data_IF_884007215164
#
_entry.id   IF_884007215164
#
_cell.length_a   1.000
_cell.length_b   1.000
_cell.length_c   1.000
_cell.angle_alpha   90.00
_cell.angle_beta   90.00
_cell.angle_gamma   90.00
#
_symmetry.space_group_name_H-M   'P 1'
#
loop_
_entity.id
_entity.type
_entity.pdbx_description
1 polymer ?
#
# COMPACT_ATOMS: atom_id res chain seq x y z
N UNK A 1 29.52 25.51 43.95
CA UNK A 1 29.05 25.71 44.88
C UNK A 1 27.66 25.00 45.44
N UNK A 2 27.69 24.57 46.64
CA UNK A 2 26.90 23.61 47.89
C UNK A 2 25.26 23.08 47.38
N UNK A 3 24.62 21.80 47.28
CA UNK A 3 24.88 21.58 48.84
C UNK A 3 25.57 20.03 49.26
N UNK A 4 25.84 19.50 50.27
CA UNK A 4 25.59 18.40 50.64
C UNK A 4 24.36 17.93 51.47
N UNK A 5 23.64 16.82 51.50
CA UNK A 5 23.28 16.47 52.55
C UNK A 5 23.21 15.40 53.24
N UNK A 6 23.78 15.34 53.90
CA UNK A 6 24.14 13.64 55.16
C UNK A 6 23.17 13.45 56.30
N UNK A 7 22.70 12.49 56.16
CA UNK A 7 22.11 12.31 57.44
C UNK A 7 22.43 10.87 57.69
N UNK A 8 22.57 10.40 59.23
CA UNK A 8 23.37 9.26 59.61
C UNK A 8 22.67 8.05 60.17
N UNK A 9 23.23 6.72 60.72
CA UNK A 9 22.89 5.25 61.76
C UNK A 9 21.99 5.40 62.55
N UNK A 10 21.59 4.74 62.67
CA UNK A 10 22.00 3.84 64.11
C UNK A 10 21.94 2.14 64.08
N UNK A 11 22.28 1.33 64.34
CA UNK A 11 22.40 -0.23 64.05
C UNK A 11 21.50 -0.96 65.20
N UNK A 12 20.95 -1.62 65.00
CA UNK A 12 21.47 -3.27 66.06
C UNK A 12 22.14 -4.54 65.13
N UNK A 13 22.38 -5.16 66.19
CA UNK A 13 23.12 -6.70 66.04
C UNK A 13 21.66 -7.48 66.42
N UNK A 14 22.11 -8.67 65.36
CA UNK A 14 21.02 -10.00 65.88
C UNK A 14 21.25 -10.67 64.84
N UNK A 15 21.90 -12.25 65.63
CA UNK A 15 22.49 -13.04 64.69
C UNK A 15 21.47 -14.00 63.83
N UNK A 16 21.61 -14.66 63.11
CA UNK A 16 20.80 -15.81 62.72
C UNK A 16 21.57 -16.55 60.96
N UNK A 17 22.24 -17.46 61.77
CA UNK A 17 23.23 -18.38 60.90
C UNK A 17 22.21 -18.71 59.97
N UNK A 18 22.31 -18.38 58.87
CA UNK A 18 21.66 -18.69 57.26
C UNK A 18 22.15 -19.98 56.46
N UNK A 19 22.07 -21.17 56.15
CA UNK A 19 22.45 -21.95 55.30
C UNK A 19 22.49 -21.12 54.12
N UNK A 20 23.98 -21.49 53.59
CA UNK A 20 23.80 -21.28 52.04
C UNK A 20 23.80 -22.37 51.39
N UNK A 21 22.22 -22.67 51.00
CA UNK A 21 21.63 -23.56 49.91
C UNK A 21 21.73 -22.83 48.98
N UNK A 22 22.86 -23.07 47.96
CA UNK A 22 23.05 -23.18 46.37
C UNK A 22 22.29 -23.76 45.69
N UNK A 23 20.88 -23.12 45.65
CA UNK A 23 20.18 -22.84 44.15
C UNK A 23 20.44 -22.43 43.07
N UNK A 24 21.85 -23.26 42.22
CA UNK A 24 21.85 -23.07 40.74
C UNK A 24 20.69 -23.09 39.90
N UNK A 25 19.72 -21.27 40.18
CA UNK A 25 18.95 -21.59 38.76
C UNK A 25 19.65 -21.46 37.64
N UNK A 26 19.28 -22.44 36.45
CA UNK A 26 19.60 -22.62 35.37
C UNK A 26 18.80 -21.64 35.12
N UNK A 27 18.70 -20.65 34.41
CA UNK A 27 17.68 -19.45 34.21
C UNK A 27 18.52 -19.53 32.55
N UNK A 28 17.91 -20.86 31.76
CA UNK A 28 18.21 -20.31 30.27
C UNK A 28 17.05 -19.17 29.79
N UNK A 29 17.94 -18.37 29.53
CA UNK A 29 17.60 -17.29 28.78
C UNK A 29 17.50 -17.53 27.29
N UNK A 30 16.83 -18.30 26.73
CA UNK A 30 16.53 -17.84 25.31
C UNK A 30 16.60 -16.41 24.79
N UNK A 31 17.73 -16.03 24.70
CA UNK A 31 17.67 -14.36 23.71
C UNK A 31 16.74 -14.95 22.85
N UNK A 32 15.58 -13.50 22.67
CA UNK A 32 14.55 -13.61 21.52
C UNK A 32 15.76 -13.60 20.04
N UNK A 33 16.01 -14.39 19.32
CA UNK A 33 16.47 -14.42 17.90
C UNK A 33 16.31 -13.21 17.37
N UNK A 34 17.21 -12.61 16.93
CA UNK A 34 17.33 -11.25 16.19
C UNK A 34 16.87 -11.38 15.39
N UNK A 35 15.17 -11.00 14.73
CA UNK A 35 14.55 -10.95 13.60
C UNK A 35 15.68 -9.94 12.93
N UNK A 36 16.37 -10.13 11.71
CA UNK A 36 17.09 -10.04 11.38
C UNK A 36 16.02 -8.93 10.19
N UNK A 37 16.13 -7.88 10.34
CA UNK A 37 15.23 -6.80 9.85
C UNK A 37 15.26 -6.98 8.11
N UNK A 38 14.36 -8.05 7.49
CA UNK A 38 14.61 -8.21 6.15
C UNK A 38 14.44 -7.23 5.30
N UNK A 39 15.06 -6.45 4.22
CA UNK A 39 14.63 -5.39 3.17
C UNK A 39 12.77 -5.81 3.19
N UNK A 40 12.62 -4.87 3.13
CA UNK A 40 10.99 -4.95 3.40
C UNK A 40 10.69 -4.77 1.64
N UNK A 41 12.04 -4.49 0.98
CA UNK A 41 11.39 -4.42 -0.75
C UNK A 41 11.89 -5.68 -1.48
N UNK A 42 12.20 -6.51 -0.71
CA UNK A 42 12.37 -8.14 -1.17
C UNK A 42 11.11 -8.99 -1.19
N UNK A 43 9.86 -8.82 -0.43
CA UNK A 43 8.82 -9.23 -0.80
C UNK A 43 8.66 -8.91 -2.18
N UNK A 44 8.35 -10.21 -3.28
CA UNK A 44 8.15 -10.13 -4.82
C UNK A 44 6.92 -11.11 -4.43
N UNK A 45 5.97 -10.43 -5.50
CA UNK A 45 4.89 -11.79 -5.54
C UNK A 45 5.18 -12.10 -6.69
N UNK A 46 4.87 -13.80 -6.41
CA UNK A 46 5.24 -14.76 -7.65
C UNK A 46 3.93 -14.99 -8.57
N UNK A 47 2.26 -14.39 -7.46
CA UNK A 47 1.51 -15.00 -8.63
C UNK A 47 -0.12 -14.44 -7.40
N UNK A 48 -0.99 -14.99 -7.86
CA UNK A 48 -2.06 -14.64 -7.32
C UNK A 48 -2.92 -15.91 -7.12
N UNK A 49 -3.79 -16.79 -5.61
CA UNK A 49 -4.33 -17.54 -6.39
C UNK A 49 -5.95 -17.29 -5.30
N UNK A 50 -7.20 -17.20 -6.00
CA UNK A 50 -8.52 -17.06 -6.29
C UNK A 50 -8.90 -15.29 -4.90
N UNK A 51 -8.60 -14.90 -4.32
CA UNK A 51 -8.52 -14.06 -3.42
C UNK A 51 -6.88 -13.48 -2.79
N UNK A 52 -6.02 -14.14 -2.70
CA UNK A 52 -4.79 -14.05 -2.14
C UNK A 52 -3.91 -13.61 -3.04
N UNK A 53 -2.82 -12.82 -2.99
CA UNK A 53 -1.73 -12.68 -3.91
C UNK A 53 -0.77 -13.61 -2.84
N UNK A 54 0.06 -14.18 -3.53
CA UNK A 54 1.36 -15.27 -3.03
C UNK A 54 2.46 -14.24 -2.88
N UNK A 55 3.52 -14.20 -1.68
CA UNK A 55 4.83 -13.74 -2.06
C UNK A 55 5.93 -15.20 -2.16
N UNK A 56 7.39 -14.63 -2.82
CA UNK A 56 8.64 -15.16 -3.14
C UNK A 56 8.66 -16.43 -1.85
N UNK A 57 9.05 -15.88 -0.50
CA UNK A 57 8.64 -16.51 0.51
C UNK A 57 7.80 -17.42 0.76
N UNK A 58 6.79 -17.44 0.03
CA UNK A 58 5.41 -18.30 0.66
C UNK A 58 4.57 -17.64 1.17
N UNK A 59 4.24 -16.40 2.03
CA UNK A 59 3.45 -15.51 2.44
C UNK A 59 2.44 -14.94 1.73
N UNK A 60 1.32 -15.34 2.24
CA UNK A 60 0.27 -14.81 1.68
C UNK A 60 -0.81 -13.71 2.05
N UNK A 61 -1.24 -12.69 1.25
CA UNK A 61 -2.16 -11.32 1.10
C UNK A 61 -3.33 -11.60 0.79
N UNK A 62 -4.07 -12.26 2.36
CA UNK A 62 -5.68 -12.20 1.88
C UNK A 62 -5.91 -11.06 1.94
N UNK A 63 -6.76 -11.17 0.34
CA UNK A 63 -7.73 -9.68 -0.09
C UNK A 63 -8.93 -9.87 0.13
N UNK A 64 -10.02 -8.80 -0.24
CA UNK A 64 -11.30 -9.51 -0.36
C UNK A 64 -11.94 -8.98 -1.54
N UNK A 65 -11.14 -9.25 -2.83
CA UNK A 65 -11.38 -8.90 -4.28
C UNK A 65 -11.67 -10.27 -4.53
N UNK A 66 -12.74 -10.25 -5.35
CA UNK A 66 -12.95 -10.99 -6.34
C UNK A 66 -12.34 -10.78 -7.63
N UNK A 67 -12.12 -11.64 -8.62
CA UNK A 67 -11.28 -11.03 -10.08
C UNK A 67 -10.20 -10.95 -9.60
N UNK A 68 -9.38 -11.10 -9.09
CA UNK A 68 -8.29 -10.75 -8.29
C UNK A 68 -7.13 -10.78 -9.43
N UNK A 69 -6.69 -9.98 -9.62
CA UNK A 69 -5.26 -9.64 -11.07
C UNK A 69 -4.09 -9.37 -9.97
N UNK A 70 -3.01 -9.39 -10.00
CA UNK A 70 -1.93 -8.38 -9.60
C UNK A 70 -1.58 -7.80 -10.71
N UNK A 71 -0.83 -6.40 -10.74
CA UNK A 71 0.00 -5.73 -11.62
C UNK A 71 0.66 -5.82 -11.06
N UNK A 72 1.26 -4.96 -9.95
CA UNK A 72 3.20 -4.59 -9.88
C UNK A 72 3.00 -4.18 -8.21
N UNK A 73 4.25 -4.08 -8.24
CA UNK A 73 4.56 -3.29 -6.54
C UNK A 73 5.34 -1.94 -6.64
N UNK A 74 5.09 -1.21 -5.88
CA UNK A 74 5.42 0.13 -5.98
C UNK A 74 6.27 0.01 -4.54
N UNK A 75 7.72 0.46 -4.89
CA UNK A 75 8.52 0.23 -3.72
C UNK A 75 8.14 1.21 -2.51
N UNK A 76 8.42 0.63 -1.32
CA UNK A 76 8.25 1.77 -0.18
C UNK A 76 9.80 1.85 0.58
N UNK A 77 9.97 2.58 1.98
CA UNK A 77 11.23 2.92 2.32
C UNK A 77 11.51 1.56 3.79
N UNK A 78 10.49 1.03 4.46
CA UNK A 78 10.26 0.92 5.24
C UNK A 78 9.01 -0.38 5.24
N UNK A 79 8.12 -0.59 4.70
CA UNK A 79 7.04 -1.39 4.78
C UNK A 79 7.14 -2.17 3.71
N UNK A 80 6.20 -3.09 3.54
CA UNK A 80 5.74 -4.36 2.03
C UNK A 80 4.94 -3.33 1.28
N UNK A 81 5.83 -3.31 0.09
CA UNK A 81 5.59 -2.59 -1.23
C UNK A 81 3.97 -2.82 -0.95
N UNK A 82 4.03 -1.26 -1.63
CA UNK A 82 2.42 -1.29 -2.48
C UNK A 82 1.73 -2.16 -3.73
N UNK A 83 0.86 -3.19 -3.35
CA UNK A 83 0.33 -3.54 -4.80
C UNK A 83 -0.45 -3.19 -5.41
N UNK A 84 -0.63 -2.96 -6.84
CA UNK A 84 -1.43 -2.58 -7.56
C UNK A 84 -2.03 -3.33 -7.83
N UNK A 85 -3.14 -3.75 -7.65
CA UNK A 85 -4.09 -4.66 -7.61
C UNK A 85 -5.61 -4.66 -8.67
N UNK A 86 -6.11 -5.28 -9.49
CA UNK A 86 -7.17 -5.16 -9.73
C UNK A 86 -8.36 -5.88 -9.51
N UNK A 87 -9.90 -5.52 -8.99
CA UNK A 87 -10.92 -7.04 -9.24
C UNK A 87 -11.92 -6.02 -8.98
N UNK A 88 -13.04 -6.49 -8.35
CA UNK A 88 -14.34 -6.26 -7.19
C UNK A 88 -14.51 -6.09 -6.11
N UNK A 89 -15.00 -5.60 -5.32
CA UNK A 89 -15.27 -5.80 -3.90
C UNK A 89 -16.79 -6.78 -3.64
N UNK A 90 -17.77 -6.91 -4.90
CA UNK A 90 -18.38 -7.58 -4.46
C UNK A 90 -18.85 -8.67 -5.86
N UNK A 91 -19.60 -9.82 -6.06
CA UNK A 91 -20.29 -10.47 -7.47
C UNK A 91 -21.11 -10.40 -7.35
N UNK A 92 -22.26 -9.92 -6.51
CA UNK A 92 -23.56 -9.81 -6.85
C UNK A 92 -23.69 -8.28 -6.85
N UNK A 93 -23.18 -7.35 -7.60
CA UNK A 93 -23.59 -6.42 -7.19
C UNK A 93 -23.19 -5.78 -9.31
N UNK A 94 -23.46 -5.09 -9.81
CA UNK A 94 -23.04 -3.91 -10.82
C UNK A 94 -21.48 -3.18 -10.92
N UNK A 95 -21.08 -3.27 -9.82
CA UNK A 95 -19.57 -2.83 -9.53
C UNK A 95 -18.61 -2.93 -10.99
N UNK A 96 -18.15 -2.53 -11.73
CA UNK A 96 -17.10 -2.63 -12.14
C UNK A 96 -15.38 -2.57 -11.67
N UNK A 97 -14.99 -3.38 -11.89
CA UNK A 97 -13.31 -3.98 -12.33
C UNK A 97 -12.64 -2.30 -11.86
N UNK A 98 -12.15 -1.96 -10.84
CA UNK A 98 -11.43 -0.98 -10.14
C UNK A 98 -10.07 -1.66 -10.00
N UNK A 99 -9.03 -0.34 -9.78
CA UNK A 99 -7.72 -0.63 -9.38
C UNK A 99 -7.90 0.03 -7.24
N UNK A 100 -6.75 -1.26 -6.88
CA UNK A 100 -6.88 -0.85 -5.40
C UNK A 100 -5.33 -0.52 -5.45
N UNK A 101 -4.72 0.32 -4.54
CA UNK A 101 -3.58 0.46 -3.91
C UNK A 101 -3.51 0.07 -2.77
N UNK A 102 -2.59 -0.84 -2.22
CA UNK A 102 -2.45 -1.18 -1.21
C UNK A 102 -1.30 -2.12 -0.42
N UNK A 103 -0.96 -1.53 0.91
CA UNK A 103 0.21 -2.55 1.31
C UNK A 103 -0.26 -3.46 2.54
N UNK A 104 0.06 -5.05 2.27
CA UNK A 104 -0.13 -5.50 3.48
C UNK A 104 0.16 -4.88 5.21
N UNK A 105 1.59 -4.21 4.95
CA UNK A 105 1.75 -3.54 6.07
C UNK A 105 0.63 -3.10 6.78
N UNK A 106 -0.67 -2.28 5.98
CA UNK A 106 -1.19 -1.20 6.45
C UNK A 106 -3.02 -2.07 6.92
N UNK A 107 -2.24 -3.93 7.12
CA UNK A 107 -3.40 -4.48 7.57
C UNK A 107 -4.55 -4.75 6.30
N UNK A 108 -5.47 -5.67 6.98
CA UNK A 108 -6.58 -5.99 5.78
C UNK A 108 -6.93 -4.85 5.39
N UNK A 109 -7.26 -5.29 4.04
CA UNK A 109 -8.19 -4.16 2.98
C UNK A 109 -9.17 -4.27 3.51
N UNK A 110 -10.11 -2.98 3.85
CA UNK A 110 -11.26 -2.10 4.37
C UNK A 110 -12.46 -2.41 3.48
N UNK A 111 -13.52 -2.77 3.99
CA UNK A 111 -15.16 -2.94 2.93
C UNK A 111 -15.37 -2.09 2.25
N UNK A 112 -16.13 -2.38 1.05
CA UNK A 112 -16.55 -1.76 0.13
C UNK A 112 -16.42 0.20 0.47
N UNK A 113 -17.39 0.56 1.26
CA UNK A 113 -16.87 1.85 1.10
C UNK A 113 -15.70 2.66 1.36
N UNK A 114 -15.49 2.27 2.40
CA UNK A 114 -14.00 2.48 3.22
C UNK A 114 -12.26 2.40 2.56
N UNK A 115 -12.77 1.77 1.31
CA UNK A 115 -11.50 1.31 0.66
C UNK A 115 -11.44 2.75 -0.54
N UNK A 116 -10.53 3.07 -0.57
CA UNK A 116 -10.42 3.48 -1.55
C UNK A 116 -9.82 2.94 -3.03
N UNK A 117 -10.63 3.34 -4.15
CA UNK A 117 -10.72 2.39 -5.48
C UNK A 117 -10.61 3.39 -6.34
N UNK A 118 -9.88 2.93 -7.40
CA UNK A 118 -10.22 4.28 -8.92
C UNK A 118 -10.01 3.68 -10.12
N UNK A 119 -10.17 3.87 -10.75
CA UNK A 119 -11.18 3.74 -12.31
C UNK A 119 -9.90 2.99 -13.41
N UNK A 120 -10.23 1.81 -13.62
CA UNK A 120 -9.61 1.62 -14.80
C UNK A 120 -9.53 2.90 -16.07
N UNK A 121 -8.04 2.30 -16.43
CA UNK A 121 -8.31 3.29 -17.98
C UNK A 121 -9.13 2.92 -18.94
N UNK A 122 -9.11 3.91 -20.08
CA UNK A 122 -9.99 3.49 -21.50
C UNK A 122 -10.97 4.06 -21.21
N UNK A 123 -12.25 4.01 -21.72
CA UNK A 123 -13.22 4.62 -22.39
C UNK A 123 -14.17 4.22 -20.80
N UNK A 124 -14.77 5.21 -20.77
CA UNK A 124 -16.25 5.18 -20.29
C UNK A 124 -17.66 5.78 -20.69
N UNK A 125 -18.61 4.99 -20.72
CA UNK A 125 -19.74 4.87 -21.46
C UNK A 125 -20.67 5.24 -20.50
N UNK A 126 -21.62 6.18 -20.45
CA UNK A 126 -22.99 6.10 -19.80
C UNK A 126 -24.01 4.90 -19.51
N UNK A 127 -24.55 4.30 -19.40
CA UNK A 127 -24.95 3.27 -19.28
C UNK A 127 -26.66 3.00 -19.95
N UNK A 128 -27.12 4.64 -19.44
CA UNK A 128 -28.37 5.06 -19.98
C UNK A 128 -28.37 4.94 -21.28
N UNK A 129 -28.11 5.76 -22.26
CA UNK A 129 -27.44 6.19 -23.31
C UNK A 129 -26.20 5.75 -24.27
N UNK A 130 -25.46 5.44 -23.65
CA UNK A 130 -23.89 4.80 -23.84
C UNK A 130 -23.12 5.51 -24.74
N UNK A 131 -23.40 7.25 -24.24
CA UNK A 131 -22.52 8.33 -24.63
C UNK A 131 -21.39 7.95 -23.94
N UNK A 132 -20.27 8.58 -24.94
CA UNK A 132 -18.86 8.43 -24.26
C UNK A 132 -18.72 9.52 -23.30
N UNK A 133 -18.66 9.27 -21.98
CA UNK A 133 -18.30 10.46 -20.95
C UNK A 133 -17.49 10.36 -20.10
N UNK A 134 -15.67 9.54 -20.69
CA UNK A 134 -14.74 9.78 -20.34
C UNK A 134 -13.65 8.97 -21.05
N UNK A 135 -12.68 9.41 -20.74
CA UNK A 135 -11.11 8.88 -21.57
C UNK A 135 -9.67 9.34 -20.54
N UNK A 136 -9.37 8.14 -20.16
CA UNK A 136 -8.43 7.94 -19.40
C UNK A 136 -7.43 6.71 -19.68
N UNK A 137 -5.73 7.59 -19.59
CA UNK A 137 -4.81 6.63 -19.73
C UNK A 137 -4.45 6.67 -18.10
N UNK A 138 -3.70 5.20 -18.06
CA UNK A 138 -3.01 5.13 -16.63
C UNK A 138 -2.15 4.59 -16.43
N UNK A 139 -0.51 5.13 -15.86
CA UNK A 139 0.51 4.63 -16.13
C UNK A 139 1.07 4.59 -14.26
N UNK A 140 1.99 3.40 -13.98
CA UNK A 140 2.44 3.28 -12.88
C UNK A 140 4.02 2.89 -13.07
N UNK A 141 4.66 3.19 -12.05
CA UNK A 141 6.04 2.87 -11.45
C UNK A 141 6.14 4.40 -11.23
N UNK A 142 7.82 4.95 -11.35
CA UNK A 142 8.28 5.84 -11.45
C UNK A 142 8.18 7.29 -12.28
N UNK A 143 6.68 7.38 -11.80
CA UNK A 143 6.45 8.77 -12.89
C UNK A 143 6.68 9.97 -13.15
N UNK A 144 7.13 10.65 -11.92
CA UNK A 144 8.00 11.53 -12.28
C UNK A 144 9.55 11.47 -11.17
N UNK A 145 10.82 11.92 -11.29
CA UNK A 145 12.11 11.55 -11.21
C UNK A 145 11.94 11.52 -9.47
N UNK A 146 12.35 10.46 -9.20
CA UNK A 146 12.56 9.37 -7.89
C UNK A 146 11.00 9.86 -7.10
N UNK A 147 9.98 9.75 -7.89
CA UNK A 147 8.26 10.00 -7.52
C UNK A 147 7.62 8.52 -7.71
N UNK A 148 7.12 7.35 -6.99
CA UNK A 148 6.46 6.23 -7.61
C UNK A 148 5.17 6.17 -7.14
N UNK A 149 4.41 5.61 -7.44
CA UNK A 149 2.78 5.88 -8.16
C UNK A 149 2.26 5.00 -9.30
N UNK A 150 0.99 5.63 -9.22
CA UNK A 150 -0.14 6.08 -10.16
C UNK A 150 -0.01 7.28 -10.89
N UNK A 151 -0.73 7.46 -12.00
CA UNK A 151 -1.07 8.60 -12.44
C UNK A 151 -2.28 8.20 -13.44
N UNK A 152 -3.44 8.96 -13.19
CA UNK A 152 -4.15 9.16 -14.37
C UNK A 152 -4.21 10.51 -15.37
N UNK A 153 -4.42 10.09 -16.46
CA UNK A 153 -4.65 11.25 -17.23
C UNK A 153 -6.34 11.02 -18.05
N UNK A 154 -6.85 12.48 -17.61
CA UNK A 154 -8.15 12.14 -17.34
C UNK A 154 -9.03 12.95 -18.17
N UNK A 155 -10.13 12.64 -19.01
CA UNK A 155 -10.75 14.06 -20.03
C UNK A 155 -12.52 13.14 -19.88
N UNK A 156 -13.01 14.29 -18.80
CA UNK A 156 -14.03 13.97 -18.27
C UNK A 156 -15.48 14.52 -18.93
N UNK A 157 -16.66 14.49 -18.92
CA UNK A 157 -17.81 14.99 -19.05
C UNK A 157 -18.26 15.86 -17.88
N UNK A 158 -18.35 17.45 -17.86
CA UNK A 158 -19.34 17.84 -16.84
C UNK A 158 -20.66 17.80 -16.65
N UNK A 159 -21.01 18.06 -16.09
CA UNK A 159 -22.91 18.74 -16.25
C UNK A 159 -23.13 19.15 -17.18
N UNK A 160 -22.91 20.26 -18.11
CA UNK A 160 -23.12 21.05 -19.20
C UNK A 160 -22.53 20.43 -20.37
N UNK A 161 -22.18 19.33 -20.05
CA UNK A 161 -21.86 18.18 -22.17
C UNK A 161 -20.29 19.05 -22.09
N UNK A 162 -19.54 19.62 -21.24
CA UNK A 162 -18.03 20.44 -21.97
C UNK A 162 -16.93 19.41 -20.88
N UNK A 163 -15.78 18.72 -21.80
CA UNK A 163 -14.80 18.16 -21.66
C UNK A 163 -14.07 18.84 -20.65
N UNK A 164 -13.25 18.23 -19.53
CA UNK A 164 -12.47 18.90 -18.48
C UNK A 164 -11.34 17.64 -18.76
N UNK A 165 -10.22 18.31 -18.19
CA UNK A 165 -8.83 17.55 -18.41
C UNK A 165 -8.43 17.68 -16.83
N UNK A 166 -7.87 16.59 -16.86
CA UNK A 166 -7.52 16.47 -15.28
C UNK A 166 -6.53 15.28 -14.95
N UNK A 167 -5.67 15.72 -13.88
CA UNK A 167 -4.33 14.61 -13.62
C UNK A 167 -4.44 14.52 -12.09
N UNK A 168 -4.62 12.70 -12.22
CA UNK A 168 -4.87 12.59 -11.02
C UNK A 168 -3.58 11.36 -10.38
N UNK A 169 -2.33 12.29 -9.42
CA UNK A 169 -1.56 10.99 -8.98
C UNK A 169 -1.70 10.60 -7.66
N UNK A 170 -1.18 9.22 -7.68
CA UNK A 170 -1.60 8.69 -6.31
C UNK A 170 0.01 8.09 -6.10
N UNK A 171 0.65 8.76 -5.24
CA UNK A 171 2.25 8.81 -5.06
C UNK A 171 2.48 8.43 -3.63
N UNK A 172 3.61 8.00 -3.70
CA UNK A 172 4.31 7.55 -2.77
C UNK A 172 5.35 8.14 -1.99
N UNK A 173 5.12 8.56 -0.59
CA UNK A 173 5.56 9.91 0.41
C UNK A 173 6.70 8.96 1.51
N UNK A 174 7.34 8.41 0.98
CA UNK A 174 7.93 7.91 2.33
C UNK A 174 7.55 6.49 2.30
N UNK A 175 6.51 6.27 3.37
CA UNK A 175 5.87 4.84 3.63
C UNK A 175 3.94 4.87 3.21
N UNK A 176 4.06 6.07 3.14
CA UNK A 176 2.58 6.48 2.64
C UNK A 176 2.17 6.95 1.19
N UNK A 177 0.98 6.38 1.12
CA UNK A 177 0.19 6.49 -0.36
C UNK A 177 -0.48 7.91 0.11
N UNK A 178 -0.65 8.42 -1.10
CA UNK A 178 -1.22 9.95 -0.92
C UNK A 178 -1.80 10.26 -2.27
N UNK A 179 -3.00 10.88 -2.32
CA UNK A 179 -3.58 11.10 -3.66
C UNK A 179 -3.66 12.67 -3.94
N UNK A 180 -3.77 13.45 -4.74
CA UNK A 180 -3.82 14.69 -5.38
C UNK A 180 -3.40 14.84 -6.88
N UNK A 181 -5.07 16.11 -7.26
CA UNK A 181 -5.46 16.37 -8.44
C UNK A 181 -3.62 17.29 -8.52
N UNK A 182 -3.11 17.08 -9.75
CA UNK A 182 -1.70 18.11 -10.06
C UNK A 182 -1.91 18.45 -11.54
N UNK A 183 -1.04 19.65 -11.32
CA UNK A 183 -0.63 20.42 -12.76
C UNK A 183 0.08 19.43 -13.80
N UNK A 184 0.22 18.34 -14.01
CA UNK A 184 1.31 17.58 -15.09
C UNK A 184 0.55 17.30 -16.47
N UNK A 185 1.69 17.46 -17.45
CA UNK A 185 1.48 17.16 -18.83
C UNK A 185 1.97 15.41 -18.55
N UNK A 186 1.21 14.56 -19.76
CA UNK A 186 1.61 13.56 -19.88
C UNK A 186 2.77 12.75 -20.52
N UNK A 187 3.50 14.10 -21.37
CA UNK A 187 4.93 13.90 -21.46
C UNK A 187 6.20 13.60 -20.90
N UNK A 188 6.18 14.47 -19.76
CA UNK A 188 6.77 13.93 -18.34
C UNK A 188 7.12 12.69 -17.92
N UNK A 189 5.66 11.65 -17.84
CA UNK A 189 5.29 10.31 -17.67
C UNK A 189 6.05 9.24 -18.81
N UNK A 190 5.65 9.88 -20.12
CA UNK A 190 6.20 9.00 -21.22
C UNK A 190 7.64 9.24 -21.51
N UNK A 191 8.07 10.30 -21.14
CA UNK A 191 9.81 10.38 -20.55
C UNK A 191 10.61 8.79 -20.10
N UNK A 192 9.44 8.76 -18.87
CA UNK A 192 9.57 7.47 -17.64
C UNK A 192 9.23 6.63 -18.43
N UNK A 193 8.34 6.04 -19.53
CA UNK A 193 8.06 5.57 -20.01
C UNK A 193 9.34 4.42 -21.61
N UNK A 194 9.70 5.55 -21.76
CA UNK A 194 11.02 5.68 -22.65
C UNK A 194 12.47 4.99 -21.87
N UNK A 195 12.20 5.31 -20.39
CA UNK A 195 13.69 4.94 -19.74
C UNK A 195 12.83 3.40 -18.89
N UNK A 196 11.73 2.79 -19.61
CA UNK A 196 11.28 1.54 -18.59
C UNK A 196 11.25 1.81 -17.14
N UNK A 197 10.90 2.96 -16.56
CA UNK A 197 11.08 3.44 -15.32
C UNK A 197 9.54 3.37 -14.61
N UNK A 198 8.42 3.80 -15.90
CA UNK A 198 7.24 3.45 -15.83
C UNK A 198 6.79 2.75 -16.33
N UNK A 199 4.92 2.28 -16.65
CA UNK A 199 4.54 1.50 -17.67
C UNK A 199 2.98 1.85 -17.78
N UNK A 200 2.90 2.21 -18.64
CA UNK A 200 1.12 2.04 -19.04
C UNK A 200 -0.05 1.31 -19.17
N UNK A 201 -0.73 1.08 -17.48
CA UNK A 201 -1.72 0.47 -17.68
C UNK A 201 -2.60 -0.01 -19.39
N UNK A 202 -3.44 -1.03 -19.60
CA UNK A 202 -4.35 -1.29 -20.95
C UNK A 202 -5.45 -0.60 -20.70
N UNK A 203 -5.55 0.44 -21.31
CA UNK A 203 -7.14 0.49 -21.79
C UNK A 203 -8.83 -0.03 -21.97
N UNK A 204 -9.54 -0.15 -21.00
CA UNK A 204 -10.77 -1.08 -21.04
C UNK A 204 -11.65 -0.19 -21.46
N UNK A 205 -12.82 -0.56 -22.28
CA UNK A 205 -13.82 0.25 -22.51
C UNK A 205 -15.03 -0.44 -21.56
N UNK A 206 -15.96 0.31 -20.62
CA UNK A 206 -16.67 0.49 -19.83
C UNK A 206 -18.00 0.89 -20.17
N UNK A 207 -19.04 0.84 -18.88
CA UNK A 207 -20.28 1.61 -18.76
C UNK A 207 -20.10 2.43 -17.74
N UNK A 208 -21.06 3.32 -17.08
CA UNK A 208 -21.03 3.51 -15.91
C UNK A 208 -22.01 2.29 -14.88
N UNK A 209 -21.61 2.73 -13.42
CA UNK A 209 -22.20 1.39 -12.62
C UNK A 209 -23.70 2.23 -12.93
N UNK A 210 -25.11 1.15 -13.00
CA UNK A 210 -26.63 1.59 -12.55
C UNK A 210 -26.67 2.81 -11.48
#
# INVERSE_FOLDING_TARGET
MKRIILIAFFGILGGATLLFASLKLYSSIHQPTSIEQQNPNEFQVTGTDSASVIFDDGTEFLTNLYELEFVAQLPTKTKIPYLILTGRQCTMCDANISIYIHSPSDGSMKQSHEQLRYGLPGELYNWEDGELIAKKRAFYGEIFPNNHGVVWYQSELDEKGNWIESTYFAGISGDTLLGSFIEANIDSTLLQVNKKLAFELPGTSQLTEP
#
